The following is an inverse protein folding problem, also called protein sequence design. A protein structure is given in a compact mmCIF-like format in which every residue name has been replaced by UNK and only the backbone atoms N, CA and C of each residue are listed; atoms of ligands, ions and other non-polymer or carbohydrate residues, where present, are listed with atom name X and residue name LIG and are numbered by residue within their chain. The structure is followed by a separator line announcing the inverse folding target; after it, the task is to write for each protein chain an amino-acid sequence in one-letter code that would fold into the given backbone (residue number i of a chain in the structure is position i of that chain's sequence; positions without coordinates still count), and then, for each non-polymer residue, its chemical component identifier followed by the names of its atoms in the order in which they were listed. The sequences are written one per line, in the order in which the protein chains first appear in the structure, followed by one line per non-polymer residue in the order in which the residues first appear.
data_IF_501957469786
#
_entry.id   IF_501957469786
#
_cell.length_a   1.000
_cell.length_b   1.000
_cell.length_c   1.000
_cell.angle_alpha   90.00
_cell.angle_beta   90.00
_cell.angle_gamma   90.00
#
_symmetry.space_group_name_H-M   'P 1'
#
loop_
_entity.id
_entity.type
_entity.pdbx_description
1 polymer ?
#
# COMPACT_ATOMS: atom_id res chain seq x y z
N UNK A 1 -26.43 44.23 66.83
CA UNK A 1 -26.07 45.36 65.89
C UNK A 1 -26.19 45.15 64.76
N UNK A 2 -26.10 45.56 63.71
CA UNK A 2 -25.93 45.38 62.41
C UNK A 2 -24.16 45.35 62.11
N UNK A 3 -23.76 44.89 60.38
CA UNK A 3 -24.38 44.23 59.63
C UNK A 3 -24.16 43.07 58.81
N UNK A 4 -25.20 41.81 57.86
CA UNK A 4 -24.56 42.47 56.64
C UNK A 4 -23.23 42.32 55.97
N UNK A 5 -23.26 41.39 54.87
CA UNK A 5 -24.57 40.66 54.25
C UNK A 5 -24.13 39.86 53.23
N UNK A 6 -25.11 38.55 52.80
CA UNK A 6 -25.33 37.84 51.67
C UNK A 6 -23.52 37.53 50.87
N UNK A 7 -24.01 35.95 51.11
CA UNK A 7 -24.02 35.29 49.26
C UNK A 7 -23.21 35.49 48.29
N UNK A 8 -22.85 34.31 47.53
CA UNK A 8 -22.98 32.70 47.49
C UNK A 8 -21.94 32.09 46.64
N UNK A 9 -22.15 31.01 46.52
CA UNK A 9 -21.29 30.42 44.93
C UNK A 9 -20.91 28.91 45.52
N UNK A 10 -21.58 28.20 46.21
CA UNK A 10 -20.80 26.72 46.67
C UNK A 10 -20.90 25.83 45.49
N UNK A 11 -20.60 24.67 44.57
CA UNK A 11 -20.70 23.66 44.58
C UNK A 11 -19.27 22.79 44.84
N UNK A 12 -19.28 21.85 45.21
CA UNK A 12 -17.60 21.34 46.05
C UNK A 12 -17.28 19.85 44.85
N UNK A 13 -16.21 19.58 44.44
CA UNK A 13 -15.57 17.92 44.39
C UNK A 13 -15.83 16.77 43.82
N UNK A 14 -15.14 16.04 44.18
CA UNK A 14 -13.92 15.38 44.76
C UNK A 14 -13.21 14.54 43.51
N UNK A 15 -11.54 14.54 43.86
CA UNK A 15 -10.96 13.47 44.68
C UNK A 15 -10.68 12.02 43.82
N UNK A 16 -10.00 11.01 43.40
CA UNK A 16 -8.65 11.15 43.98
C UNK A 16 -7.50 10.29 42.86
N UNK A 17 -6.31 10.18 42.77
CA UNK A 17 -5.40 9.63 43.62
C UNK A 17 -3.93 9.79 42.56
N UNK A 18 -2.64 9.49 42.67
CA UNK A 18 -1.17 8.65 43.64
C UNK A 18 -1.64 7.26 44.11
N UNK A 19 -0.39 6.52 43.63
CA UNK A 19 1.11 7.04 44.09
C UNK A 19 1.76 6.02 43.61
N UNK A 20 3.09 6.03 44.01
CA UNK A 20 4.51 4.93 43.62
C UNK A 20 5.14 3.88 44.11
N UNK A 21 5.95 3.10 43.64
CA UNK A 21 6.68 2.27 44.84
C UNK A 21 8.13 2.25 43.80
N UNK A 22 9.32 1.61 44.45
CA UNK A 22 10.27 1.50 43.94
C UNK A 22 11.04 0.07 44.35
N UNK A 23 11.97 -0.84 44.63
CA UNK A 23 12.81 -1.54 45.01
C UNK A 23 13.48 -2.40 43.65
N UNK A 24 15.02 -2.46 44.26
CA UNK A 24 16.23 -3.58 43.48
C UNK A 24 16.53 -4.55 44.16
N UNK A 25 17.39 -5.04 43.45
CA UNK A 25 18.51 -6.07 43.96
C UNK A 25 18.75 -6.98 43.22
N UNK A 26 19.62 -6.82 42.10
CA UNK A 26 20.69 -7.20 41.57
C UNK A 26 20.95 -9.19 41.46
N UNK A 27 21.54 -9.86 41.03
CA UNK A 27 21.93 -11.59 40.93
C UNK A 27 21.94 -11.62 39.08
N UNK A 28 23.62 -11.75 39.41
CA UNK A 28 24.18 -11.77 37.60
C UNK A 28 24.43 -13.27 37.49
N UNK A 29 23.71 -13.15 35.89
CA UNK A 29 24.53 -14.12 35.11
C UNK A 29 23.80 -13.69 33.40
N UNK A 30 25.27 -13.81 32.94
CA UNK A 30 25.03 -13.40 31.17
C UNK A 30 23.86 -14.54 30.27
N UNK A 31 23.10 -13.52 29.45
CA UNK A 31 22.70 -14.07 28.31
C UNK A 31 22.98 -12.93 27.29
N UNK A 32 23.26 -13.74 25.80
CA UNK A 32 23.99 -12.56 24.66
C UNK A 32 23.53 -11.73 24.41
N UNK A 33 23.44 -10.90 23.69
CA UNK A 33 22.81 -9.80 23.02
C UNK A 33 22.65 -10.73 21.45
N UNK A 34 21.61 -11.53 21.61
CA UNK A 34 20.77 -12.27 20.13
C UNK A 34 20.10 -11.34 19.65
N UNK A 35 20.80 -10.49 18.94
CA UNK A 35 19.75 -9.54 18.25
C UNK A 35 18.71 -8.73 18.23
N UNK A 36 17.96 -7.46 18.56
CA UNK A 36 16.87 -7.02 18.45
C UNK A 36 16.30 -6.93 17.17
N UNK A 37 15.17 -8.07 17.07
CA UNK A 37 15.29 -8.32 15.66
C UNK A 37 14.06 -6.97 15.08
N UNK A 38 14.41 -6.27 14.43
CA UNK A 38 13.56 -4.98 14.01
C UNK A 38 12.32 -5.20 13.43
N UNK A 39 11.29 -4.55 13.71
CA UNK A 39 10.16 -4.64 13.05
C UNK A 39 9.94 -3.87 11.95
N UNK A 40 10.28 -4.54 11.17
CA UNK A 40 10.35 -3.93 9.48
C UNK A 40 9.26 -3.60 9.03
N UNK A 41 8.52 -2.46 9.79
CA UNK A 41 6.94 -2.27 8.81
C UNK A 41 7.46 -1.30 7.66
N UNK A 42 7.30 -2.24 6.40
CA UNK A 42 7.00 -1.19 5.33
C UNK A 42 6.41 0.08 5.15
N UNK A 43 7.32 0.89 6.09
CA UNK A 43 6.64 2.28 5.86
C UNK A 43 7.55 2.84 4.44
N UNK A 44 6.78 2.35 3.34
CA UNK A 44 6.57 2.96 2.36
C UNK A 44 6.46 4.60 2.49
N UNK A 45 7.30 5.54 3.15
CA UNK A 45 6.36 6.99 3.12
C UNK A 45 6.41 7.64 1.79
N UNK A 46 6.10 6.81 0.62
CA UNK A 46 5.24 7.71 -0.71
C UNK A 46 4.19 8.41 0.02
N UNK A 47 3.32 9.08 0.85
CA UNK A 47 2.46 9.61 1.06
C UNK A 47 3.26 11.11 0.50
N UNK A 48 2.67 11.07 -0.53
CA UNK A 48 2.97 12.36 -1.82
C UNK A 48 1.64 13.07 -0.82
N UNK A 49 1.70 14.65 -0.53
CA UNK A 49 0.73 15.27 -0.31
C UNK A 49 0.06 15.62 -0.88
N UNK A 50 -1.28 16.76 -1.02
CA UNK A 50 -2.00 16.86 -2.14
C UNK A 50 -1.79 18.25 -2.46
N UNK A 51 -1.46 17.79 -3.82
CA UNK A 51 -0.71 18.84 -4.68
C UNK A 51 -1.54 20.46 -4.05
N UNK A 52 -0.27 21.11 -3.39
CA UNK A 52 -0.58 22.56 -3.06
C UNK A 52 -0.83 23.18 -4.47
N UNK A 53 -2.03 23.99 -4.11
CA UNK A 53 -3.05 24.73 -5.29
C UNK A 53 -2.48 26.08 -5.58
N UNK A 54 -1.28 26.41 -6.14
CA UNK A 54 -0.64 27.36 -6.33
C UNK A 54 -1.02 27.74 -8.08
N UNK A 55 -2.23 28.61 -7.72
CA UNK A 55 -3.19 30.05 -8.85
C UNK A 55 -1.15 30.42 -9.20
N UNK A 56 -1.27 31.25 -10.49
CA UNK A 56 -0.39 31.95 -10.66
C UNK A 56 -0.68 33.34 -10.17
N UNK A 57 -0.09 34.38 -9.53
CA UNK A 57 -1.06 35.74 -9.01
C UNK A 57 -1.20 36.44 -10.08
N UNK A 58 -1.95 36.97 -10.99
CA UNK A 58 -2.25 37.55 -11.75
C UNK A 58 -2.68 38.98 -11.33
N UNK A 59 -1.72 40.06 -11.23
CA UNK A 59 -1.75 40.92 -10.73
C UNK A 59 -0.82 41.85 -11.45
N UNK A 60 -0.53 42.24 -12.50
CA UNK A 60 -0.13 43.60 -13.47
C UNK A 60 -0.80 43.82 -14.20
N UNK A 61 -0.81 45.20 -14.32
CA UNK A 61 -2.61 45.74 -15.45
C UNK A 61 -1.81 46.12 -16.60
N UNK A 62 -1.85 45.08 -18.06
CA UNK A 62 -2.34 45.89 -19.14
C UNK A 62 -3.68 45.41 -20.02
N UNK A 63 -4.39 46.44 -20.67
CA UNK A 63 -5.83 46.12 -20.38
C UNK A 63 -6.15 44.72 -21.46
N UNK A 64 -6.59 43.80 -20.30
CA UNK A 64 -6.52 42.20 -20.54
C UNK A 64 -7.40 42.25 -21.86
N UNK A 65 -6.94 41.26 -22.87
CA UNK A 65 -7.27 40.71 -23.92
C UNK A 65 -8.10 39.95 -23.01
N UNK A 66 -9.88 39.92 -23.28
CA UNK A 66 -10.84 38.52 -22.48
C UNK A 66 -10.83 37.96 -23.55
N UNK A 67 -11.10 36.60 -23.53
CA UNK A 67 -11.59 35.54 -24.62
C UNK A 67 -13.46 34.69 -23.92
N UNK A 68 -13.95 34.63 -25.03
CA UNK A 68 -14.84 33.70 -25.70
C UNK A 68 -15.30 32.92 -26.33
N UNK A 69 -16.47 32.21 -26.12
CA UNK A 69 -16.82 30.99 -26.94
C UNK A 69 -17.69 31.29 -27.95
N UNK A 70 -17.69 31.17 -29.45
CA UNK A 70 -18.53 31.81 -30.49
C UNK A 70 -18.88 30.23 -30.96
N UNK A 71 -20.59 30.52 -31.48
CA UNK A 71 -20.72 29.58 -31.99
C UNK A 71 -20.81 30.03 -33.75
N UNK A 72 -20.87 28.94 -34.79
CA UNK A 72 -20.42 28.83 -36.12
C UNK A 72 -22.07 28.27 -36.23
N UNK A 73 -22.91 29.00 -37.34
CA UNK A 73 -23.35 28.15 -38.35
C UNK A 73 -23.52 26.97 -38.53
N UNK A 74 -22.44 26.26 -38.70
CA UNK A 74 -21.95 24.63 -38.30
C UNK A 74 -22.28 23.87 -37.57
N UNK A 75 -22.54 24.53 -36.01
CA UNK A 75 -22.36 24.38 -34.98
C UNK A 75 -21.06 23.67 -34.49
N UNK A 76 -19.49 24.29 -35.25
CA UNK A 76 -18.48 24.59 -34.55
C UNK A 76 -18.44 25.60 -33.86
N UNK A 77 -17.41 25.46 -32.56
CA UNK A 77 -17.05 26.27 -31.86
C UNK A 77 -15.92 26.96 -31.87
N UNK A 78 -15.66 28.30 -31.87
CA UNK A 78 -14.71 29.38 -32.04
C UNK A 78 -14.12 30.20 -30.65
N UNK A 79 -12.85 30.58 -30.26
CA UNK A 79 -12.59 31.50 -29.74
C UNK A 79 -12.26 32.58 -30.01
N UNK A 80 -13.22 34.04 -29.26
CA UNK A 80 -12.71 35.46 -29.91
C UNK A 80 -12.31 35.92 -28.78
N UNK A 81 -11.20 36.60 -29.20
CA UNK A 81 -11.02 38.07 -28.15
C UNK A 81 -11.63 39.03 -28.19
N UNK A 82 -11.29 40.02 -27.04
CA UNK A 82 -12.40 40.92 -26.92
C UNK A 82 -12.04 42.53 -27.75
N UNK A 83 -11.37 42.23 -28.58
CA UNK A 83 -11.30 43.35 -29.86
C UNK A 83 -12.17 42.49 -31.39
N UNK A 84 -12.31 41.58 -31.20
CA UNK A 84 -12.75 40.68 -32.34
C UNK A 84 -12.30 40.03 -33.62
N UNK A 85 -10.99 39.64 -33.28
CA UNK A 85 -10.08 38.75 -33.49
C UNK A 85 -9.91 37.10 -33.08
N UNK A 86 -10.34 36.10 -33.83
CA UNK A 86 -10.49 35.09 -33.48
C UNK A 86 -8.74 34.34 -33.15
N UNK A 87 -9.03 33.45 -32.26
CA UNK A 87 -7.57 32.45 -32.03
C UNK A 87 -7.40 31.24 -32.28
N UNK A 88 -6.17 31.19 -32.95
CA UNK A 88 -5.54 29.82 -33.49
C UNK A 88 -4.74 29.48 -32.73
N UNK A 89 -4.33 27.85 -32.80
CA UNK A 89 -3.35 27.04 -32.13
C UNK A 89 -3.02 27.59 -30.83
N UNK A 90 -3.86 27.88 -29.86
CA UNK A 90 -3.52 28.67 -28.65
C UNK A 90 -4.54 28.17 -27.18
N UNK A 91 -4.06 27.90 -26.24
CA UNK A 91 -4.53 27.55 -25.37
C UNK A 91 -4.61 28.69 -24.63
N UNK A 92 -6.34 29.27 -23.54
CA UNK A 92 -6.58 30.70 -23.30
C UNK A 92 -7.52 30.25 -22.63
N UNK A 93 -7.41 31.51 -20.89
CA UNK A 93 -8.88 31.53 -20.21
C UNK A 93 -9.73 32.08 -20.72
N UNK A 94 -11.10 31.79 -20.57
CA UNK A 94 -11.58 32.25 -20.94
C UNK A 94 -12.67 33.45 -19.55
N UNK A 95 -13.42 34.07 -20.28
CA UNK A 95 -14.49 34.83 -19.41
C UNK A 95 -15.29 33.85 -18.51
N UNK A 96 -14.89 33.68 -17.52
CA UNK A 96 -15.39 32.72 -16.55
C UNK A 96 -14.77 31.81 -15.66
N UNK A 97 -12.74 32.04 -16.21
CA UNK A 97 -12.40 30.93 -16.01
C UNK A 97 -12.21 30.39 -16.23
N UNK A 98 -12.72 29.15 -17.43
CA UNK A 98 -12.74 27.68 -17.58
C UNK A 98 -11.45 28.07 -18.59
N UNK A 99 -10.81 27.13 -19.18
CA UNK A 99 -9.44 26.73 -19.81
C UNK A 99 -9.83 26.20 -21.11
N UNK A 100 -9.76 27.05 -22.60
CA UNK A 100 -9.99 26.37 -23.41
C UNK A 100 -8.88 26.20 -24.51
N UNK A 101 -9.52 25.56 -25.66
CA UNK A 101 -8.40 25.50 -27.02
C UNK A 101 -8.44 25.83 -28.12
N UNK A 102 -8.08 26.69 -28.64
CA UNK A 102 -8.62 26.61 -30.48
C UNK A 102 -7.40 26.20 -31.38
N UNK A 103 -7.65 25.39 -32.11
CA UNK A 103 -6.42 24.39 -32.98
C UNK A 103 -5.82 25.14 -33.54
N UNK A 104 -5.02 24.57 -35.14
CA UNK A 104 -4.96 25.34 -36.35
C UNK A 104 -5.74 26.13 -37.27
N UNK A 105 -7.11 25.37 -37.23
CA UNK A 105 -7.78 26.16 -37.99
C UNK A 105 -9.09 27.21 -37.09
N UNK A 106 -9.07 27.57 -35.96
CA UNK A 106 -9.71 28.51 -35.64
C UNK A 106 -10.55 27.64 -34.66
N UNK A 107 -10.83 26.42 -34.61
CA UNK A 107 -11.92 25.51 -34.13
C UNK A 107 -11.52 25.02 -32.48
N UNK A 108 -12.65 25.24 -31.66
CA UNK A 108 -12.45 24.67 -30.50
C UNK A 108 -12.48 22.96 -30.75
N UNK A 109 -11.84 22.01 -30.22
CA UNK A 109 -12.05 21.09 -30.51
C UNK A 109 -13.23 19.97 -28.87
N UNK A 110 -13.49 18.58 -29.48
CA UNK A 110 -14.52 18.17 -28.34
C UNK A 110 -14.17 16.84 -28.62
N UNK A 111 -14.87 16.34 -26.76
CA UNK A 111 -14.66 14.96 -26.53
C UNK A 111 -13.10 14.07 -26.79
N UNK A 112 -12.08 14.70 -27.11
CA UNK A 112 -11.13 14.25 -27.66
C UNK A 112 -9.71 14.57 -26.88
N UNK A 113 -8.29 14.02 -27.08
CA UNK A 113 -7.13 14.77 -26.37
C UNK A 113 -6.67 15.46 -27.23
N UNK A 114 -6.43 16.66 -26.81
CA UNK A 114 -5.40 17.59 -27.78
C UNK A 114 -3.89 17.87 -27.56
N UNK A 115 -3.35 18.21 -27.91
CA UNK A 115 -1.89 18.47 -28.19
C UNK A 115 -1.46 19.62 -28.17
N UNK A 116 -0.77 20.71 -27.25
CA UNK A 116 -0.11 22.04 -27.57
C UNK A 116 1.07 22.22 -26.31
N UNK A 117 1.97 22.67 -27.39
CA UNK A 117 3.56 22.69 -26.82
C UNK A 117 3.91 21.35 -25.83
N UNK A 118 3.74 20.82 -26.79
CA UNK A 118 4.05 18.94 -26.10
C UNK A 118 3.87 18.32 -25.03
N UNK A 119 2.41 19.52 -24.51
CA UNK A 119 1.69 18.82 -23.56
C UNK A 119 0.65 18.29 -24.13
N UNK A 120 -0.19 17.59 -23.16
CA UNK A 120 -1.73 16.73 -23.69
C UNK A 120 -2.78 17.30 -22.37
N UNK A 121 -4.04 17.55 -23.27
CA UNK A 121 -5.00 18.04 -22.72
C UNK A 121 -6.34 17.06 -23.12
N UNK A 122 -7.29 17.07 -22.09
CA UNK A 122 -8.33 16.70 -22.57
C UNK A 122 -9.72 17.73 -22.75
N UNK A 123 -10.41 17.96 -23.84
CA UNK A 123 -11.48 18.86 -24.51
C UNK A 123 -12.74 18.43 -24.38
N UNK A 124 -13.48 18.83 -23.39
CA UNK A 124 -15.00 18.41 -22.72
C UNK A 124 -15.49 18.81 -23.79
N UNK A 125 -17.12 18.39 -23.62
CA UNK A 125 -18.13 18.30 -24.75
C UNK A 125 -18.53 19.79 -24.93
N UNK A 126 -18.55 20.48 -24.07
CA UNK A 126 -18.50 21.86 -23.85
C UNK A 126 -17.63 22.74 -24.32
N UNK A 127 -16.68 22.23 -24.90
CA UNK A 127 -15.00 22.68 -25.77
C UNK A 127 -14.20 23.14 -24.56
N UNK A 128 -14.62 23.10 -22.88
CA UNK A 128 -13.46 23.76 -22.30
C UNK A 128 -12.94 22.48 -22.34
N UNK A 129 -11.46 22.60 -21.69
CA UNK A 129 -10.54 21.78 -20.97
C UNK A 129 -10.73 21.22 -19.50
N UNK A 130 -10.26 20.33 -19.33
CA UNK A 130 -10.63 19.23 -18.38
C UNK A 130 -9.59 20.02 -17.26
N UNK A 131 -10.16 20.10 -15.90
CA UNK A 131 -9.56 20.32 -15.14
C UNK A 131 -9.46 19.81 -13.89
N UNK A 132 -8.48 19.31 -12.94
CA UNK A 132 -8.37 18.37 -11.97
C UNK A 132 -9.79 17.56 -11.64
N UNK A 133 -9.99 16.72 -13.01
CA UNK A 133 -11.31 16.25 -12.94
C UNK A 133 -10.72 14.37 -13.76
N UNK A 134 -11.59 13.66 -13.43
CA UNK A 134 -11.62 12.29 -14.31
C UNK A 134 -12.65 12.68 -15.54
N UNK A 135 -11.89 12.21 -16.58
CA UNK A 135 -12.93 12.46 -17.97
C UNK A 135 -12.87 10.57 -18.55
N UNK A 136 -14.34 10.66 -19.03
CA UNK A 136 -14.78 9.40 -20.30
C UNK A 136 -14.78 9.39 -20.81
N UNK A 137 -13.98 8.79 -21.89
CA UNK A 137 -13.91 8.82 -23.08
C UNK A 137 -14.85 7.90 -23.65
N UNK A 138 -15.19 8.06 -25.53
CA UNK A 138 -16.41 7.63 -25.96
C UNK A 138 -15.74 6.18 -25.91
N UNK A 139 -14.85 5.72 -26.53
CA UNK A 139 -13.94 4.25 -26.19
C UNK A 139 -14.29 3.50 -24.79
N UNK A 140 -14.74 4.25 -23.69
CA UNK A 140 -14.68 3.93 -22.15
C UNK A 140 -13.66 4.02 -21.66
N UNK A 141 -12.60 4.27 -21.93
CA UNK A 141 -11.25 4.49 -21.05
C UNK A 141 -11.69 5.56 -20.68
N UNK A 142 -10.65 6.17 -19.62
CA UNK A 142 -10.58 6.90 -18.78
C UNK A 142 -9.29 8.13 -18.79
N UNK A 143 -9.37 8.72 -18.36
CA UNK A 143 -7.76 10.07 -17.93
C UNK A 143 -7.99 10.99 -16.64
N UNK A 144 -7.28 11.17 -16.27
CA UNK A 144 -7.29 12.37 -14.99
C UNK A 144 -6.17 13.68 -15.60
N UNK A 145 -7.18 14.60 -15.75
CA UNK A 145 -6.60 16.39 -15.89
C UNK A 145 -6.05 16.94 -15.03
N UNK A 146 -4.81 17.10 -14.38
CA UNK A 146 -4.08 17.87 -13.20
C UNK A 146 -4.78 19.09 -13.32
N UNK A 147 -4.28 20.38 -12.02
CA UNK A 147 -4.69 21.24 -12.06
C UNK A 147 -4.23 22.33 -12.98
N UNK A 148 -3.21 22.17 -13.80
CA UNK A 148 -2.82 22.88 -14.99
C UNK A 148 -3.78 22.45 -16.37
N UNK A 149 -4.70 21.35 -16.38
CA UNK A 149 -5.47 21.17 -17.19
C UNK A 149 -4.86 20.20 -18.49
N UNK A 150 -3.07 19.48 -17.82
CA UNK A 150 -2.26 18.56 -18.56
C UNK A 150 -2.85 17.07 -17.97
N UNK A 151 -2.90 16.11 -18.52
CA UNK A 151 -3.44 14.76 -18.94
C UNK A 151 -1.83 13.99 -18.17
N UNK A 152 -2.30 13.71 -16.57
CA UNK A 152 -1.13 12.77 -15.67
C UNK A 152 -0.70 11.43 -16.99
N UNK A 153 0.40 11.52 -16.85
CA UNK A 153 0.93 9.84 -17.05
C UNK A 153 1.81 9.72 -16.42
N UNK A 154 2.70 8.22 -16.69
CA UNK A 154 3.63 7.51 -15.80
C UNK A 154 3.55 7.75 -14.44
N UNK A 155 2.25 8.19 -13.65
CA UNK A 155 2.42 8.42 -12.50
C UNK A 155 1.47 7.11 -11.91
N UNK A 156 1.85 7.25 -9.98
CA UNK A 156 0.34 7.00 -9.51
C UNK A 156 -0.33 7.90 -8.90
N UNK A 157 -1.28 8.27 -9.04
CA UNK A 157 -2.28 9.70 -8.30
C UNK A 157 -3.04 9.23 -7.25
N UNK A 158 -3.68 9.82 -6.29
CA UNK A 158 -4.37 9.94 -5.26
C UNK A 158 -5.79 11.00 -5.47
N UNK A 159 -6.93 10.69 -5.59
CA UNK A 159 -7.87 11.29 -5.12
C UNK A 159 -9.32 11.08 -4.55
N UNK A 160 -9.46 11.87 -3.05
CA UNK A 160 -10.82 11.33 -2.31
C UNK A 160 -10.00 10.18 -1.69
N UNK A 161 -9.21 9.71 -1.24
CA UNK A 161 -8.79 8.36 -0.86
C UNK A 161 -8.20 7.47 -1.30
N UNK A 162 -8.86 7.23 -2.91
CA UNK A 162 -8.66 6.41 -3.86
C UNK A 162 -7.37 6.34 -4.43
N UNK A 163 -6.75 5.42 -4.88
CA UNK A 163 -5.68 5.83 -5.81
C UNK A 163 -5.79 5.17 -7.30
N UNK A 164 -4.70 5.71 -8.57
CA UNK A 164 -5.15 5.25 -10.04
C UNK A 164 -4.17 5.53 -10.01
N UNK A 165 -3.56 4.17 -11.55
CA UNK A 165 -2.17 4.75 -12.39
C UNK A 165 -3.03 5.60 -13.33
N UNK A 166 -1.96 6.35 -13.73
CA UNK A 166 -2.36 6.84 -14.91
C UNK A 166 -0.84 6.07 -15.78
N UNK A 167 -1.26 5.77 -17.17
CA UNK A 167 0.00 5.15 -17.81
C UNK A 167 0.70 6.23 -18.72
N UNK A 168 1.55 5.62 -19.32
CA UNK A 168 2.34 6.28 -20.58
C UNK A 168 1.45 6.81 -21.27
N UNK A 169 0.63 5.98 -21.86
CA UNK A 169 -0.44 6.68 -23.02
C UNK A 169 -1.77 7.77 -22.85
N UNK A 170 -1.52 7.96 -21.21
CA UNK A 170 -2.40 9.09 -20.65
C UNK A 170 -3.53 8.09 -19.97
N UNK A 171 -3.65 7.04 -20.58
CA UNK A 171 -5.09 6.07 -19.92
C UNK A 171 -4.78 5.57 -18.52
N UNK A 172 -5.84 5.68 -17.76
CA UNK A 172 -5.90 5.38 -16.24
C UNK A 172 -6.20 3.59 -16.83
N UNK A 173 -4.82 3.10 -15.57
CA UNK A 173 -4.83 1.63 -16.20
C UNK A 173 -6.48 0.49 -15.04
N UNK A 174 -7.13 0.17 -15.41
CA UNK A 174 -7.97 -0.99 -14.93
C UNK A 174 -8.01 -2.17 -15.54
N UNK A 175 -8.56 -3.00 -14.49
CA UNK A 175 -8.91 -4.38 -15.01
C UNK A 175 -7.79 -5.24 -15.07
N UNK A 176 -6.59 -5.39 -13.99
CA UNK A 176 -5.63 -5.86 -14.18
C UNK A 176 -4.14 -5.11 -13.53
N UNK A 177 -3.16 -6.73 -13.50
CA UNK A 177 -1.80 -6.06 -13.11
C UNK A 177 -1.04 -5.08 -14.08
N UNK A 178 -0.42 -3.72 -14.13
CA UNK A 178 -0.21 -3.24 -14.58
C UNK A 178 1.69 -3.01 -14.14
N UNK A 179 2.64 -2.31 -14.92
CA UNK A 179 4.30 -2.20 -13.73
C UNK A 179 3.98 -0.30 -14.06
N UNK A 180 4.43 -0.20 -12.80
CA UNK A 180 4.56 1.49 -12.89
C UNK A 180 5.94 2.31 -13.65
N UNK A 181 6.16 3.14 -13.85
CA UNK A 181 7.45 3.63 -14.21
C UNK A 181 8.50 3.57 -13.11
N UNK A 182 7.92 3.63 -11.80
CA UNK A 182 9.01 3.16 -10.84
C UNK A 182 9.44 1.73 -10.92
N UNK A 183 8.93 1.00 -11.31
CA UNK A 183 8.83 -0.68 -11.57
C UNK A 183 8.42 -1.29 -11.12
N UNK A 184 7.57 -1.10 -10.21
CA UNK A 184 6.77 -1.66 -8.98
C UNK A 184 5.38 -2.14 -9.95
N UNK A 185 4.93 -3.17 -9.09
CA UNK A 185 3.85 -4.00 -10.03
C UNK A 185 2.64 -3.65 -8.98
N UNK A 186 1.22 -3.31 -9.98
CA UNK A 186 0.22 -2.96 -8.74
C UNK A 186 -1.10 -3.21 -9.87
N UNK A 187 -2.09 -3.38 -8.99
CA UNK A 187 -3.77 -4.41 -9.77
C UNK A 187 -4.22 -2.79 -9.33
N UNK A 188 -4.81 -2.80 -10.61
CA UNK A 188 -6.16 -1.85 -10.59
C UNK A 188 -7.74 -2.91 -11.21
N UNK A 189 -8.81 -2.36 -10.13
CA UNK A 189 -9.81 -2.75 -10.08
C UNK A 189 -10.61 -2.47 -11.76
N UNK A 190 -11.73 -2.97 -11.91
CA UNK A 190 -12.45 -2.46 -12.75
C UNK A 190 -12.92 -1.06 -13.35
N UNK A 191 -13.13 -0.17 -12.22
CA UNK A 191 -13.43 0.99 -11.94
C UNK A 191 -12.35 1.63 -12.12
N UNK A 192 -10.89 1.25 -12.30
CA UNK A 192 -9.72 1.86 -12.16
C UNK A 192 -8.91 1.89 -10.70
N UNK A 193 -9.50 1.78 -9.47
CA UNK A 193 -9.13 2.18 -8.71
C UNK A 193 -7.96 0.79 -7.86
N UNK A 194 -6.52 1.21 -7.57
CA UNK A 194 -5.70 0.43 -7.20
C UNK A 194 -5.73 -0.16 -6.22
N UNK A 195 -6.06 -1.41 -5.69
CA UNK A 195 -5.86 -2.36 -4.49
C UNK A 195 -4.65 -2.20 -4.09
N UNK A 196 -4.84 -1.32 -2.51
CA UNK A 196 -3.71 -1.17 -1.58
C UNK A 196 -3.99 -1.51 -0.15
N UNK A 197 -3.05 -1.93 0.69
CA UNK A 197 -3.19 -2.25 2.05
C UNK A 197 -3.77 -3.83 2.24
N UNK A 198 -4.24 -4.14 0.98
CA UNK A 198 -4.86 -5.30 1.38
C UNK A 198 -4.87 -6.70 0.50
N UNK A 199 -4.78 -8.01 1.18
CA UNK A 199 -4.82 -9.46 0.43
C UNK A 199 -5.85 -9.41 -0.09
N UNK A 200 -5.31 -9.92 -1.41
CA UNK A 200 -6.82 -10.01 -2.74
C UNK A 200 -6.61 -11.57 -3.74
N UNK A 201 -7.03 -11.70 -4.12
CA UNK A 201 -7.09 -12.64 -5.64
C UNK A 201 -7.54 -12.29 -6.63
N UNK A 202 -6.72 -13.44 -7.40
CA UNK A 202 -6.91 -13.51 -9.18
C UNK A 202 -6.53 -14.27 -9.49
N UNK A 203 -7.75 -14.90 -10.30
CA UNK A 203 -7.84 -16.26 -10.70
C UNK A 203 -7.16 -17.50 -10.02
N UNK A 204 -7.77 -17.49 -8.70
CA UNK A 204 -7.51 -18.35 -7.30
C UNK A 204 -6.53 -17.85 -6.96
N UNK A 205 -5.02 -17.50 -7.37
CA UNK A 205 -3.80 -16.85 -7.13
C UNK A 205 -3.90 -15.90 -6.02
N UNK A 206 -3.52 -15.77 -4.51
CA UNK A 206 -3.66 -14.98 -3.51
C UNK A 206 -2.04 -13.77 -3.86
N UNK A 207 -2.37 -12.47 -3.36
CA UNK A 207 -1.60 -11.73 -3.74
C UNK A 207 -1.50 -10.50 -2.65
N UNK A 208 -0.88 -10.04 -1.99
CA UNK A 208 -0.95 -8.54 -1.37
C UNK A 208 -0.20 -7.45 -1.54
N UNK A 209 -0.91 -6.61 -1.43
CA UNK A 209 -0.91 -4.92 -1.71
C UNK A 209 -0.47 -4.13 -0.78
N UNK A 210 0.99 -4.00 -0.76
CA UNK A 210 0.99 -2.87 0.11
C UNK A 210 0.87 -1.43 0.24
N UNK A 211 0.80 -0.60 1.57
CA UNK A 211 0.31 0.35 1.60
C UNK A 211 0.12 1.29 0.43
N UNK A 212 1.10 1.49 -0.25
CA UNK A 212 1.87 2.17 -1.63
C UNK A 212 0.85 1.63 -2.57
N UNK A 213 0.10 0.38 -2.46
CA UNK A 213 -0.62 -0.18 -3.86
C UNK A 213 0.48 -1.24 -4.53
N UNK A 214 1.60 -0.89 -4.33
CA UNK A 214 2.68 -1.87 -5.12
C UNK A 214 2.63 -3.06 -4.17
N UNK A 215 2.60 -4.44 -5.12
CA UNK A 215 2.15 -5.87 -4.64
C UNK A 215 3.85 -6.24 -4.15
N UNK A 216 3.76 -6.69 -3.26
CA UNK A 216 4.96 -7.46 -2.25
C UNK A 216 5.39 -8.68 -3.31
N UNK A 217 6.47 -8.80 -3.30
CA UNK A 217 7.31 -9.92 -3.96
C UNK A 217 8.99 -9.63 -3.74
N UNK A 218 9.09 -11.29 -3.33
CA UNK A 218 10.75 -11.73 -2.59
C UNK A 218 10.73 -11.25 -1.27
N UNK A 219 9.60 -10.80 -0.44
CA UNK A 219 9.46 -10.50 0.46
C UNK A 219 8.19 -11.19 1.76
N UNK A 220 8.83 -11.04 2.91
CA UNK A 220 7.75 -11.01 4.07
C UNK A 220 7.05 -9.86 4.37
N UNK A 221 5.57 -9.84 4.05
CA UNK A 221 4.51 -8.65 4.99
C UNK A 221 3.54 -9.16 5.98
N UNK A 222 3.63 -8.37 6.88
CA UNK A 222 2.64 -8.74 7.50
C UNK A 222 1.01 -8.28 6.77
N UNK A 223 -0.07 -8.73 7.22
CA UNK A 223 -0.97 -8.18 6.42
C UNK A 223 -2.03 -7.50 6.86
N UNK A 224 -3.30 -7.09 6.44
CA UNK A 224 -4.12 -6.02 7.46
C UNK A 224 -5.37 -6.64 8.32
N UNK A 225 -4.30 -8.42 8.62
CA UNK A 225 -5.22 -8.91 10.03
C UNK A 225 -3.95 -9.26 11.12
N UNK A 226 -2.36 -8.62 10.66
CA UNK A 226 -1.38 -9.16 11.50
C UNK A 226 -0.81 -10.25 11.01
N UNK A 227 -1.21 -11.16 10.04
CA UNK A 227 -0.89 -12.55 9.74
C UNK A 227 0.61 -12.13 8.93
N UNK A 228 1.71 -12.73 9.15
CA UNK A 228 2.90 -12.57 8.54
C UNK A 228 2.66 -13.76 7.23
N UNK A 229 2.96 -13.07 6.07
CA UNK A 229 3.26 -13.96 5.25
C UNK A 229 4.43 -14.06 4.20
N UNK A 230 4.61 -14.68 3.01
CA UNK A 230 5.85 -14.30 2.22
C UNK A 230 5.13 -14.59 0.50
N UNK A 231 5.20 -13.35 0.08
CA UNK A 231 5.10 -13.52 -1.21
C UNK A 231 6.25 -14.05 -2.13
N UNK A 232 6.22 -14.51 -3.45
CA UNK A 232 7.17 -15.07 -4.15
C UNK A 232 8.05 -14.00 -5.25
N UNK A 233 8.36 -14.67 -6.32
CA UNK A 233 9.38 -13.05 -7.51
C UNK A 233 7.96 -12.69 -8.55
N UNK A 234 7.13 -13.84 -8.51
CA UNK A 234 5.92 -12.92 -9.52
C UNK A 234 4.69 -12.17 -7.79
N UNK A 235 5.24 -12.02 -6.68
CA UNK A 235 4.59 -11.31 -5.72
C UNK A 235 3.27 -12.64 -5.37
N UNK A 236 3.39 -13.71 -6.02
CA UNK A 236 2.42 -14.80 -5.79
C UNK A 236 1.96 -15.10 -3.91
N UNK A 237 1.34 -15.14 -3.00
CA UNK A 237 1.62 -15.33 -1.86
C UNK A 237 2.19 -16.95 -1.95
N UNK A 238 3.03 -17.65 -1.29
CA UNK A 238 3.12 -18.81 -0.72
C UNK A 238 1.76 -19.25 -0.17
N UNK A 239 1.37 -20.42 0.04
CA UNK A 239 0.57 -20.88 0.54
C UNK A 239 0.63 -22.87 0.83
N UNK A 240 -0.09 -23.18 1.50
CA UNK A 240 -0.16 -24.70 2.44
C UNK A 240 0.80 -25.44 1.81
N UNK A 241 2.44 -25.06 1.52
CA UNK A 241 3.54 -25.77 1.81
C UNK A 241 4.60 -25.02 2.20
N UNK A 242 5.80 -26.24 3.03
CA UNK A 242 6.90 -25.74 3.20
C UNK A 242 8.01 -24.83 2.09
N UNK A 243 8.98 -24.26 2.37
CA UNK A 243 9.87 -23.33 1.52
C UNK A 243 10.79 -22.88 2.31
N UNK A 244 11.92 -22.69 1.99
CA UNK A 244 13.49 -21.68 2.02
C UNK A 244 13.36 -20.78 1.69
N UNK A 245 13.98 -19.64 2.70
CA UNK A 245 14.39 -17.88 2.25
C UNK A 245 15.28 -17.97 2.64
N UNK A 246 16.60 -17.41 2.44
CA UNK A 246 18.04 -17.27 2.91
C UNK A 246 18.79 -17.96 3.50
N UNK A 247 18.78 -19.55 3.48
CA UNK A 247 18.76 -20.81 3.52
C UNK A 247 17.69 -21.31 4.80
N UNK A 248 17.16 -20.13 5.38
CA UNK A 248 15.94 -20.75 6.67
C UNK A 248 14.55 -21.41 6.27
N UNK A 249 14.51 -22.62 6.68
CA UNK A 249 13.00 -22.90 6.34
C UNK A 249 11.67 -22.71 7.10
N UNK A 250 10.58 -22.51 6.30
CA UNK A 250 9.31 -21.63 7.00
C UNK A 250 8.15 -22.59 6.11
N UNK A 251 6.58 -22.57 7.27
CA UNK A 251 5.63 -23.39 6.64
C UNK A 251 4.67 -22.47 6.71
N UNK A 252 3.91 -22.12 5.46
CA UNK A 252 2.81 -21.26 5.33
C UNK A 252 1.53 -22.35 4.98
N UNK A 253 0.38 -21.66 5.82
CA UNK A 253 -0.74 -22.39 6.31
C UNK A 253 -1.62 -22.51 4.70
N UNK A 254 -2.71 -23.02 4.30
CA UNK A 254 -3.66 -22.72 2.98
C UNK A 254 -4.40 -21.20 3.14
N UNK A 255 -3.78 -20.13 3.84
CA UNK A 255 -4.69 -18.89 4.12
C UNK A 255 -3.07 -17.96 3.52
N UNK A 256 -1.97 -18.80 3.48
CA UNK A 256 -0.87 -18.03 3.59
C UNK A 256 0.03 -17.64 4.32
N UNK A 257 -0.91 -17.39 5.98
CA UNK A 257 -0.18 -16.80 6.95
C UNK A 257 0.71 -17.99 7.26
N UNK A 258 1.80 -17.75 7.98
CA UNK A 258 3.04 -18.68 8.32
C UNK A 258 2.40 -19.08 9.71
N UNK A 259 3.21 -20.36 10.11
CA UNK A 259 3.35 -21.30 11.05
C UNK A 259 4.60 -20.15 12.18
N UNK A 260 4.09 -20.07 13.14
CA UNK A 260 5.19 -19.23 14.32
C UNK A 260 4.38 -19.24 15.71
N UNK A 261 5.27 -19.42 16.59
CA UNK A 261 5.74 -18.98 17.83
C UNK A 261 4.42 -20.77 18.23
N UNK A 262 5.10 -21.48 17.86
CA UNK A 262 4.62 -23.06 18.63
C UNK A 262 4.62 -23.74 18.20
N UNK A 263 3.94 -25.12 18.72
CA UNK A 263 4.45 -26.36 18.20
C UNK A 263 2.48 -26.93 17.27
N UNK A 264 2.64 -27.36 16.07
CA UNK A 264 1.55 -27.65 15.17
C UNK A 264 1.94 -28.84 14.60
N UNK A 265 0.41 -29.89 14.41
CA UNK A 265 0.13 -30.61 14.04
C UNK A 265 -0.41 -30.24 12.40
N UNK A 266 0.41 -31.27 11.35
CA UNK A 266 0.12 -31.12 10.28
C UNK A 266 -0.68 -31.89 9.62
N UNK A 267 -1.77 -31.63 8.31
CA UNK A 267 -2.70 -32.43 8.18
C UNK A 267 -2.24 -34.37 8.00
N UNK A 268 -0.48 -34.35 7.64
CA UNK A 268 -0.20 -35.60 7.00
C UNK A 268 -0.04 -36.13 8.58
N UNK A 269 -0.44 -35.55 10.01
CA UNK A 269 0.08 -36.17 11.31
C UNK A 269 1.72 -35.68 11.52
N UNK A 270 2.43 -35.15 10.76
CA UNK A 270 3.50 -34.97 10.79
C UNK A 270 3.68 -33.44 11.76
N UNK A 271 4.21 -33.28 12.81
CA UNK A 271 4.46 -31.98 13.72
C UNK A 271 6.01 -30.84 13.36
N UNK A 272 5.61 -30.01 13.64
CA UNK A 272 7.01 -28.78 13.60
C UNK A 272 6.47 -28.01 14.34
N UNK A 273 7.73 -27.19 14.68
CA UNK A 273 7.82 -26.65 16.00
C UNK A 273 8.19 -25.20 14.97
N UNK A 274 7.54 -23.79 14.90
CA UNK A 274 7.77 -22.71 14.62
C UNK A 274 8.19 -21.18 15.69
N UNK A 275 9.57 -20.98 15.70
CA UNK A 275 9.76 -19.42 15.97
C UNK A 275 8.89 -18.54 15.65
N UNK A 276 8.99 -17.54 17.14
CA UNK A 276 8.05 -16.28 16.55
C UNK A 276 8.23 -15.61 15.19
N UNK A 277 9.58 -16.00 14.77
CA UNK A 277 9.53 -15.36 13.58
C UNK A 277 9.40 -15.97 12.37
N UNK A 278 8.78 -17.30 12.45
CA UNK A 278 8.29 -18.14 11.90
C UNK A 278 9.13 -18.93 10.85
N UNK A 279 10.21 -19.07 11.26
CA UNK A 279 10.95 -19.68 11.03
C UNK A 279 11.19 -21.27 11.63
N UNK A 280 11.58 -22.56 11.19
CA UNK A 280 11.08 -24.11 11.75
C UNK A 280 12.30 -24.34 12.56
N UNK A 281 12.44 -24.98 13.80
CA UNK A 281 13.52 -25.88 14.44
C UNK A 281 13.78 -27.05 12.93
N UNK A 282 15.30 -26.82 12.53
CA UNK A 282 15.68 -28.62 11.74
C UNK A 282 17.27 -28.86 12.28
N UNK A 283 17.07 -30.09 11.81
CA UNK A 283 18.65 -31.00 12.65
C UNK A 283 18.64 -30.29 13.71
N UNK A 284 18.14 -30.31 14.92
CA UNK A 284 18.25 -29.77 16.03
C UNK A 284 17.20 -30.72 17.33
N UNK A 285 17.89 -30.50 18.33
CA UNK A 285 17.00 -31.17 19.52
C UNK A 285 17.10 -29.27 20.27
N UNK A 286 15.56 -29.45 20.60
CA UNK A 286 15.38 -27.85 21.26
C UNK A 286 14.11 -28.22 22.52
N UNK A 287 14.11 -27.29 23.01
CA UNK A 287 13.22 -27.50 24.43
C UNK A 287 11.95 -26.78 24.59
N UNK A 288 10.48 -27.30 24.61
CA UNK A 288 9.18 -26.40 25.05
C UNK A 288 8.73 -27.20 26.02
N UNK A 289 8.40 -25.72 26.92
CA UNK A 289 8.12 -26.49 28.07
C UNK A 289 8.30 -27.27 29.40
N UNK A 290 9.97 -27.59 29.02
CA UNK A 290 10.29 -27.98 29.75
C UNK A 290 10.66 -29.68 29.14
N UNK A 291 9.95 -29.86 28.15
CA UNK A 291 10.27 -31.30 27.36
C UNK A 291 11.47 -30.75 26.46
N UNK A 292 12.32 -31.85 25.59
CA UNK A 292 13.12 -32.02 24.72
C UNK A 292 12.26 -32.56 23.90
N UNK A 293 12.74 -32.09 22.30
CA UNK A 293 12.18 -32.04 20.94
C UNK A 293 13.11 -32.73 19.90
N UNK A 294 13.39 -33.61 18.75
CA UNK A 294 13.60 -33.49 17.54
C UNK A 294 13.38 -33.20 16.87
N UNK A 295 13.77 -32.35 15.87
CA UNK A 295 13.38 -31.76 14.46
C UNK A 295 14.32 -32.37 13.52
N UNK A 296 14.10 -33.11 12.55
CA UNK A 296 14.80 -33.47 11.66
C UNK A 296 15.10 -32.40 10.52
N UNK A 297 15.85 -32.48 9.13
CA UNK A 297 16.79 -31.80 8.06
C UNK A 297 15.33 -31.51 7.43
N UNK A 298 13.97 -32.01 7.22
CA UNK A 298 13.08 -31.26 6.95
C UNK A 298 12.16 -30.70 7.43
N UNK A 299 12.65 -30.07 8.79
CA UNK A 299 11.73 -29.86 9.94
C UNK A 299 10.68 -30.17 11.03
N UNK A 300 10.30 -31.86 10.43
CA UNK A 300 9.33 -32.46 11.67
C UNK A 300 9.88 -33.34 12.57
N UNK A 301 9.63 -32.75 13.30
CA UNK A 301 9.61 -33.73 15.12
C UNK A 301 9.33 -34.76 15.11
N UNK A 302 10.29 -35.39 15.39
CA UNK A 302 10.79 -37.42 15.64
C UNK A 302 9.77 -37.75 16.39
N UNK A 303 9.27 -39.01 16.25
CA UNK A 303 8.87 -40.22 17.41
C UNK A 303 9.13 -41.60 16.61
N UNK A 304 9.21 -42.36 17.63
CA UNK A 304 9.31 -43.72 17.56
C UNK A 304 10.23 -44.27 16.96
N UNK A 305 11.55 -43.08 17.67
CA UNK A 305 12.99 -44.42 17.25
C UNK A 305 13.92 -43.07 17.74
N UNK A 306 15.24 -43.97 17.92
CA UNK A 306 16.43 -43.14 17.71
C UNK A 306 16.90 -42.17 17.14
N UNK A 307 17.43 -41.07 17.30
CA UNK A 307 18.38 -40.19 16.44
C UNK A 307 19.57 -39.88 16.98
N UNK A 308 20.87 -39.55 15.90
CA UNK A 308 22.06 -39.33 16.36
C UNK A 308 22.19 -37.38 16.48
N UNK A 309 22.83 -36.84 16.92
CA UNK A 309 22.81 -35.63 16.84
C UNK A 309 24.42 -34.82 17.45
N UNK A 310 25.44 -35.11 16.58
CA UNK A 310 26.58 -34.60 17.36
C UNK A 310 26.79 -36.20 17.98
N UNK A 311 27.78 -35.92 19.45
CA UNK A 311 28.69 -37.36 19.88
C UNK A 311 27.39 -37.96 20.85
N UNK A 312 25.94 -37.26 20.62
CA UNK A 312 24.95 -37.75 21.17
C UNK A 312 23.25 -38.88 20.68
N UNK A 313 22.99 -39.83 21.31
CA UNK A 313 21.99 -40.34 20.83
C UNK A 313 20.64 -40.46 21.43
N UNK A 314 19.54 -40.01 21.09
CA UNK A 314 18.45 -39.27 21.43
C UNK A 314 16.93 -40.21 21.25
N UNK A 315 16.85 -40.73 22.57
CA UNK A 315 15.32 -41.48 22.09
C UNK A 315 13.78 -40.54 21.87
N UNK A 316 13.91 -40.24 21.10
CA UNK A 316 12.50 -39.76 20.10
C UNK A 316 11.26 -40.59 20.75
N UNK A 317 10.49 -40.52 21.51
CA UNK A 317 9.17 -41.58 22.00
C UNK A 317 8.00 -41.77 20.77
N UNK A 318 7.12 -41.81 21.46
CA UNK A 318 5.67 -41.99 20.38
C UNK A 318 4.98 -40.99 20.45
N UNK A 319 5.40 -40.15 21.67
CA UNK A 319 4.73 -38.70 22.48
C UNK A 319 5.41 -37.73 21.48
N UNK A 320 6.76 -37.96 20.39
CA UNK A 320 7.84 -36.88 20.10
C UNK A 320 8.78 -36.45 21.41
N UNK A 321 8.21 -36.21 22.64
CA UNK A 321 9.38 -36.32 23.53
C UNK A 321 10.66 -37.09 23.58
N UNK A 322 11.53 -36.38 23.76
CA UNK A 322 13.10 -37.14 24.26
C UNK A 322 12.86 -37.94 25.55
N UNK A 323 13.01 -38.77 25.83
CA UNK A 323 12.72 -39.53 27.14
C UNK A 323 14.44 -40.01 27.21
N UNK A 324 14.90 -40.66 26.43
CA UNK A 324 16.55 -41.18 26.82
C UNK A 324 17.55 -40.59 26.24
N UNK A 325 18.27 -40.10 26.73
CA UNK A 325 19.94 -39.61 26.22
C UNK A 325 21.52 -40.83 26.67
N UNK A 326 21.59 -41.37 25.18
CA UNK A 326 23.11 -41.64 25.58
C UNK A 326 24.20 -40.91 24.80
N UNK A 327 25.43 -40.60 25.35
CA UNK A 327 26.83 -40.39 24.89
C UNK A 327 27.05 -41.56 24.28
N UNK A 328 27.81 -41.34 22.72
CA UNK A 328 28.44 -42.63 21.89
C UNK A 328 29.80 -42.23 22.05
#
# INVERSE_FOLDING_TARGET
MAGEEKQAGSIWKLLLAMAAAVVMIVGISQVSEAGVAETVYAMDQDGMEEDAVLFPNMSDSWAEVTYSISVREDGALQIMDSNGGFVYDMLVVLVGGELCYADEEGIVPREQIVSYNGKKYYAKKDGSIAVNEFCKMKDGNMVFADSDGTLAADRTLSKNGRRYYAKSDHMLARDGFYKTAKGSLVYAMADGELIAGKSFRVNGTQYYAKLSGAIAMNSFCLTEKGSKIYADHFGAVVTDRMFRVKNKLYCAKRSGALYRNGLYTLKSGKKIYALLSGVLMEDEVFTVNGDRYYADENGYIVSSRWVTVGDYRYYCSASRKITKVEHI
#
